data_IF_840054110713
#
_entry.id   IF_840054110713
#
_cell.length_a   1.000
_cell.length_b   1.000
_cell.length_c   1.000
_cell.angle_alpha   90.00
_cell.angle_beta   90.00
_cell.angle_gamma   90.00
#
_symmetry.space_group_name_H-M   'P 1'
#
loop_
_entity.id
_entity.type
_entity.pdbx_description
1 polymer ?
#
# COMPACT_ATOMS: atom_id res chain seq x y z
N UNK A 1 17.82 3.78 5.12
CA UNK A 1 16.29 4.15 4.67
C UNK A 1 15.35 4.58 5.81
N UNK A 2 14.88 5.61 5.47
CA UNK A 2 13.87 6.50 6.44
C UNK A 2 12.34 5.44 6.61
N UNK A 3 11.88 5.20 7.65
CA UNK A 3 10.38 4.75 7.57
C UNK A 3 8.99 5.01 6.55
N UNK A 4 9.67 6.47 6.08
CA UNK A 4 8.62 6.71 4.95
C UNK A 4 8.58 5.82 3.80
N UNK A 5 9.67 4.95 3.53
CA UNK A 5 9.93 4.27 2.15
C UNK A 5 9.22 2.67 2.13
N UNK A 6 8.65 2.86 3.43
CA UNK A 6 7.45 1.08 4.11
C UNK A 6 5.92 1.21 3.86
N UNK A 7 5.82 2.16 3.58
CA UNK A 7 4.05 2.32 3.13
C UNK A 7 3.75 2.40 1.76
N UNK A 8 4.39 1.13 0.99
CA UNK A 8 3.79 1.02 -0.27
C UNK A 8 2.44 0.23 -0.15
N UNK A 9 1.71 0.70 -0.73
CA UNK A 9 0.09 -0.09 -0.89
C UNK A 9 -0.02 0.35 -2.63
N UNK A 10 -0.83 -1.55 -2.83
CA UNK A 10 -0.98 -1.28 -4.25
C UNK A 10 -2.63 -0.83 -4.20
N UNK A 11 -2.86 -0.16 -5.33
CA UNK A 11 -4.10 -0.19 -6.02
C UNK A 11 -4.21 -0.10 -7.53
N UNK A 12 -5.43 -0.62 -7.77
CA UNK A 12 -5.60 -1.47 -8.93
C UNK A 12 -6.73 0.11 -9.46
N UNK A 13 -6.09 0.45 -10.54
CA UNK A 13 -7.24 1.32 -11.47
C UNK A 13 -8.48 1.35 -11.71
N UNK A 14 -9.69 1.81 -11.02
CA UNK A 14 -10.77 1.62 -11.79
C UNK A 14 -11.19 1.96 -13.07
N UNK A 15 -10.65 2.65 -13.82
CA UNK A 15 -10.63 3.10 -15.32
C UNK A 15 -9.56 2.38 -16.25
N UNK A 16 -8.56 2.25 -15.91
CA UNK A 16 -7.60 1.25 -16.63
C UNK A 16 -6.69 -0.13 -16.37
N UNK A 17 -7.58 -0.47 -15.26
CA UNK A 17 -7.16 -1.47 -14.41
C UNK A 17 -5.73 -1.70 -14.40
N UNK A 18 -5.19 -0.63 -14.89
CA UNK A 18 -3.45 -0.70 -14.56
C UNK A 18 -3.57 -0.54 -12.84
N UNK A 19 -2.80 -1.87 -11.74
CA UNK A 19 -2.04 -2.01 -11.03
C UNK A 19 -0.64 -1.28 -10.93
N UNK A 20 -0.21 -0.56 -9.55
CA UNK A 20 0.63 0.38 -9.60
C UNK A 20 0.26 -0.05 -8.23
N UNK A 21 2.27 0.55 -7.76
CA UNK A 21 2.45 0.63 -6.38
C UNK A 21 3.08 1.50 -5.65
N UNK A 22 2.20 2.31 -4.72
CA UNK A 22 2.36 3.58 -4.14
C UNK A 22 2.65 4.05 -2.90
N UNK A 23 2.93 5.42 -2.87
CA UNK A 23 3.71 5.83 -1.29
C UNK A 23 2.88 7.17 -0.92
N UNK A 24 2.18 6.90 -0.15
CA UNK A 24 1.86 8.37 1.11
C UNK A 24 2.10 9.22 0.61
N UNK A 25 3.94 9.48 0.40
CA UNK A 25 4.47 10.67 -0.06
C UNK A 25 4.51 11.19 -1.73
N UNK A 26 3.55 10.30 -2.21
CA UNK A 26 3.57 10.55 -3.66
C UNK A 26 1.80 11.34 -3.82
N UNK A 27 1.70 11.72 -3.18
CA UNK A 27 0.09 12.57 -2.86
C UNK A 27 0.39 14.05 -3.18
N UNK A 28 -0.37 14.14 -4.19
CA UNK A 28 -0.05 15.74 -4.35
C UNK A 28 -1.02 17.12 -4.25
N UNK A 29 -1.10 17.61 -3.65
CA UNK A 29 -2.49 18.74 -2.48
C UNK A 29 -2.70 19.65 -4.17
N UNK A 30 -4.07 19.24 -3.60
CA UNK A 30 -4.99 19.88 -5.04
C UNK A 30 -6.49 20.45 -4.59
N UNK A 31 -7.28 21.35 -4.56
CA UNK A 31 -8.39 22.11 -4.07
C UNK A 31 -8.49 21.12 -2.34
N UNK A 32 -7.56 21.56 -1.41
CA UNK A 32 -7.39 21.61 -0.23
C UNK A 32 -7.85 20.29 0.19
N UNK A 33 -7.35 19.41 -0.65
CA UNK A 33 -7.34 17.95 -0.81
C UNK A 33 -5.82 17.16 -0.89
N UNK A 34 -5.27 16.23 -0.57
CA UNK A 34 -4.03 15.36 -0.99
C UNK A 34 -4.54 14.01 -1.53
N UNK A 35 -4.40 14.19 -3.29
CA UNK A 35 -4.84 13.56 -4.07
C UNK A 35 -3.97 12.26 -4.93
N UNK A 36 -4.05 11.15 -4.99
CA UNK A 36 -3.42 10.14 -5.95
C UNK A 36 -3.89 10.00 -7.47
N UNK A 37 -3.21 10.27 -8.12
CA UNK A 37 -3.48 9.74 -9.53
C UNK A 37 -2.70 8.24 -9.94
N UNK A 38 -3.79 7.81 -10.80
CA UNK A 38 -3.10 6.81 -11.66
C UNK A 38 -1.69 7.04 -12.55
N UNK A 39 -1.44 6.41 -12.65
CA UNK A 39 0.42 6.84 -13.63
C UNK A 39 0.10 6.27 -14.88
N UNK A 40 -0.89 5.63 -15.23
CA UNK A 40 -1.60 5.34 -16.54
C UNK A 40 -2.36 6.07 -17.35
N UNK A 41 -2.98 6.21 -16.50
CA UNK A 41 -4.79 7.36 -17.02
C UNK A 41 -5.13 8.37 -16.36
N UNK A 42 -4.35 9.03 -15.38
CA UNK A 42 -4.57 10.17 -14.81
C UNK A 42 -5.65 10.00 -14.22
N UNK A 43 -6.58 9.09 -13.76
CA UNK A 43 -7.79 9.35 -13.27
C UNK A 43 -7.37 9.04 -11.86
N UNK A 44 -8.57 9.80 -10.73
CA UNK A 44 -7.90 9.57 -9.14
C UNK A 44 -8.03 8.58 -8.63
N UNK A 45 -7.07 8.01 -8.45
CA UNK A 45 -7.29 6.99 -7.26
C UNK A 45 -7.87 6.99 -5.46
N UNK A 46 -7.42 8.00 -5.22
CA UNK A 46 -7.56 7.95 -3.78
C UNK A 46 -7.74 10.19 -3.50
N UNK A 47 -8.78 10.72 -2.68
CA UNK A 47 -8.59 12.34 -1.96
C UNK A 47 -8.73 11.76 -0.77
N UNK A 48 -7.48 12.25 -0.02
CA UNK A 48 -7.94 12.36 1.45
C UNK A 48 -7.46 14.11 2.13
N UNK A 49 -8.18 14.34 3.23
CA UNK A 49 -8.17 15.38 3.38
C UNK A 49 -7.20 15.54 4.33
N UNK A 50 -6.38 16.53 4.97
CA UNK A 50 -5.36 17.30 5.30
C UNK A 50 -5.64 16.34 7.10
N UNK A 51 -6.27 16.20 7.99
CA UNK A 51 -6.59 16.02 8.74
C UNK A 51 -6.77 14.41 8.75
N UNK A 52 -7.20 13.57 7.58
CA UNK A 52 -6.67 12.14 7.55
C UNK A 52 -5.61 11.73 6.95
N UNK A 53 -5.08 12.59 6.42
CA UNK A 53 -3.21 12.01 5.75
C UNK A 53 -2.95 12.36 7.22
N UNK A 54 -2.97 13.23 8.02
CA UNK A 54 -2.12 13.27 9.56
C UNK A 54 -2.27 12.25 10.48
N UNK A 55 -3.43 11.39 10.37
CA UNK A 55 -3.50 10.44 11.21
C UNK A 55 -3.58 9.07 10.40
N UNK A 56 -3.05 9.18 9.35
CA UNK A 56 -1.94 7.93 8.07
C UNK A 56 -0.75 8.12 8.98
N UNK A 57 -0.40 9.65 8.97
CA UNK A 57 1.25 9.13 9.11
C UNK A 57 1.52 9.28 10.41
N UNK A 58 0.34 9.48 11.48
CA UNK A 58 0.33 9.50 12.91
C UNK A 58 0.52 7.86 13.06
N UNK A 59 -0.49 7.31 12.45
CA UNK A 59 -0.24 5.71 12.29
C UNK A 59 0.50 5.06 11.66
N UNK A 60 1.07 5.31 10.40
CA UNK A 60 2.54 4.70 10.48
C UNK A 60 3.51 5.14 11.44
N UNK A 61 3.77 6.37 12.27
CA UNK A 61 4.42 6.46 12.85
C UNK A 61 4.83 5.33 14.28
N UNK A 62 3.39 5.58 15.09
CA UNK A 62 3.00 4.48 16.05
C UNK A 62 3.19 2.95 15.45
N UNK A 63 3.21 2.82 13.94
CA UNK A 63 3.29 0.77 14.09
C UNK A 63 5.05 0.44 13.85
N UNK A 64 5.72 1.82 13.41
CA UNK A 64 6.95 1.61 13.61
C UNK A 64 7.77 1.72 14.89
N UNK A 65 7.04 2.55 15.86
CA UNK A 65 7.42 2.50 17.22
C UNK A 65 7.36 1.23 17.57
N UNK A 66 5.96 0.99 17.55
CA UNK A 66 5.62 0.01 18.78
C UNK A 66 5.79 -1.48 18.26
N UNK A 67 4.98 -1.52 16.86
CA UNK A 67 5.13 -3.21 16.30
C UNK A 67 6.54 -3.16 15.17
N UNK A 68 7.59 -2.76 15.63
CA UNK A 68 9.25 -2.97 14.94
C UNK A 68 9.09 -4.61 14.10
N UNK A 69 8.28 -5.62 15.22
CA UNK A 69 8.34 -7.20 14.94
C UNK A 69 7.96 -7.93 13.66
N UNK A 70 6.58 -7.22 13.63
CA UNK A 70 5.58 -7.22 12.47
C UNK A 70 6.32 -6.52 11.11
N UNK A 71 6.47 -5.03 10.49
CA UNK A 71 7.21 -4.63 10.02
C UNK A 71 8.46 -5.20 9.96
N UNK A 72 9.44 -5.96 10.49
CA UNK A 72 10.22 -6.62 9.96
C UNK A 72 10.41 -7.89 9.45
N UNK A 73 9.29 -8.79 10.00
CA UNK A 73 8.78 -9.87 9.98
C UNK A 73 8.10 -9.96 8.24
N UNK A 74 7.61 -8.73 7.60
CA UNK A 74 6.92 -8.67 6.00
C UNK A 74 8.29 -7.73 5.34
N UNK A 75 9.40 -7.34 5.94
CA UNK A 75 10.27 -7.19 5.35
C UNK A 75 11.28 -8.35 4.83
N UNK A 76 10.82 -9.66 5.52
CA UNK A 76 11.55 -10.73 4.91
C UNK A 76 11.03 -12.16 4.45
N UNK A 77 9.27 -11.20 3.44
CA UNK A 77 8.74 -12.22 3.02
C UNK A 77 9.38 -12.66 1.06
N UNK A 78 10.45 -12.43 1.27
CA UNK A 78 11.13 -12.27 -0.14
C UNK A 78 11.81 -14.13 0.15
N UNK A 79 11.92 -14.76 1.52
CA UNK A 79 12.01 -15.50 1.47
C UNK A 79 10.95 -16.65 2.05
N UNK A 80 10.78 -17.64 1.75
CA UNK A 80 9.12 -17.93 1.79
C UNK A 80 9.09 -18.70 2.86
N UNK A 81 8.12 -17.84 2.90
CA UNK A 81 7.18 -18.14 4.68
C UNK A 81 6.26 -18.94 4.58
N UNK A 82 5.79 -19.78 5.34
CA UNK A 82 5.29 -21.07 5.61
C UNK A 82 3.71 -20.79 5.54
N UNK A 83 3.32 -18.93 5.13
CA UNK A 83 1.97 -19.00 4.68
C UNK A 83 1.72 -18.33 3.08
N UNK A 84 3.12 -18.90 2.33
CA UNK A 84 2.33 -19.02 0.57
C UNK A 84 2.02 -20.52 0.55
N UNK A 85 1.07 -20.84 1.26
CA UNK A 85 0.58 -22.08 0.98
C UNK A 85 -0.50 -21.55 -0.19
N UNK A 86 0.13 -22.24 -1.90
CA UNK A 86 -0.76 -22.15 -2.57
C UNK A 86 -1.63 -23.02 -2.41
N UNK A 87 -3.21 -22.76 -2.45
CA UNK A 87 -4.40 -23.94 -2.24
C UNK A 87 -3.65 -24.89 -3.98
N UNK A 88 -3.66 -25.54 -4.23
CA UNK A 88 -3.20 -26.39 -5.26
C UNK A 88 -5.09 -26.44 -5.31
N UNK A 89 -4.92 -26.24 -7.19
CA UNK A 89 -6.61 -26.40 -7.17
C UNK A 89 -6.61 -28.15 -6.96
N UNK A 90 -8.17 -28.44 -6.53
CA UNK A 90 -8.63 -29.54 -6.26
C UNK A 90 -8.56 -30.16 -7.82
N UNK A 91 -8.07 -31.14 -7.84
CA UNK A 91 -8.48 -31.94 -9.50
C UNK A 91 -9.57 -32.33 -9.15
N UNK A 92 -9.96 -32.25 -9.94
CA UNK A 92 -11.95 -32.48 -10.56
C UNK A 92 -11.62 -34.36 -10.83
N UNK A 93 -11.64 -35.32 -10.10
CA UNK A 93 -11.82 -36.93 -10.07
C UNK A 93 -12.89 -37.07 -11.24
N UNK A 94 -12.58 -37.66 -12.88
CA UNK A 94 -13.18 -38.01 -13.37
C UNK A 94 -14.15 -38.93 -12.88
#
# INVERSE_FOLDING_TARGET
MKGWDIVLFSLMCSKCLHEGKYNITRLVEANDYWRLFCENCNHELLAVSPSEREKIIQGIALTEKYVPDILNAYKCLDKDTPSKIEFSRIKEED
#
